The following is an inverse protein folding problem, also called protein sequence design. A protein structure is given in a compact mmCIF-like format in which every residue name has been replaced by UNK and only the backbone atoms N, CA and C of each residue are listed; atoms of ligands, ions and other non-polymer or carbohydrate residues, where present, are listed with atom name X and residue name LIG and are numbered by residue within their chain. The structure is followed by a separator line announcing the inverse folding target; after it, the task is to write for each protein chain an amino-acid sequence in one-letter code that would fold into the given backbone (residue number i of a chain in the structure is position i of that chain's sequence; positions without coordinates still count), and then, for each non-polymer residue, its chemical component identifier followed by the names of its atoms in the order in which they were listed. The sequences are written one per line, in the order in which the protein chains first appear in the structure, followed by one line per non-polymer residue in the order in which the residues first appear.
data_IF_110513552337
#
_entry.id   IF_110513552337
#
_cell.length_a   1.000
_cell.length_b   1.000
_cell.length_c   1.000
_cell.angle_alpha   90.00
_cell.angle_beta   90.00
_cell.angle_gamma   90.00
#
_symmetry.space_group_name_H-M   'P 1'
#
loop_
_entity.id
_entity.type
_entity.pdbx_description
1 polymer ?
#
# COMPACT_ATOMS: atom_id res chain seq x y z
N UNK A 1 -13.50 -23.49 20.95
CA UNK A 1 -12.84 -22.73 20.89
C UNK A 1 -11.25 -22.62 21.11
N UNK A 2 -10.88 -23.44 22.70
CA UNK A 2 -9.56 -23.19 22.57
C UNK A 2 -8.47 -24.07 21.85
N UNK A 3 -8.83 -25.15 20.75
CA UNK A 3 -8.22 -25.81 20.17
C UNK A 3 -8.19 -25.21 18.82
N UNK A 4 -8.94 -23.95 18.13
CA UNK A 4 -8.60 -23.33 17.14
C UNK A 4 -7.72 -22.12 17.64
N UNK A 5 -7.45 -21.48 19.00
CA UNK A 5 -6.80 -20.78 19.38
C UNK A 5 -5.45 -21.28 19.76
N UNK A 6 -5.46 -22.76 20.32
CA UNK A 6 -4.26 -23.12 20.33
C UNK A 6 -3.40 -23.52 19.20
N UNK A 7 -4.16 -24.19 17.79
CA UNK A 7 -3.76 -23.66 16.48
C UNK A 7 -3.31 -22.73 16.14
N UNK A 8 -4.02 -21.48 16.34
CA UNK A 8 -3.34 -20.12 15.33
C UNK A 8 -1.97 -19.67 16.52
N UNK A 9 -2.63 -19.77 17.84
CA UNK A 9 -0.77 -19.68 18.20
C UNK A 9 0.45 -20.71 18.09
N UNK A 10 0.69 -21.89 17.83
CA UNK A 10 0.96 -22.42 17.22
C UNK A 10 1.28 -22.23 15.71
N UNK A 11 0.80 -21.84 15.32
CA UNK A 11 0.77 -21.31 13.75
C UNK A 11 1.64 -19.77 13.93
N UNK A 12 1.81 -19.55 14.88
CA UNK A 12 2.25 -18.12 15.10
C UNK A 12 1.92 -16.80 14.76
N UNK A 13 0.14 -17.04 14.68
CA UNK A 13 -0.56 -16.01 14.18
C UNK A 13 0.00 -14.96 15.06
N UNK A 14 -0.11 -13.80 14.38
CA UNK A 14 -0.35 -12.38 15.26
C UNK A 14 -1.67 -11.95 15.57
N UNK A 15 -2.02 -11.85 16.38
CA UNK A 15 -3.53 -11.40 17.06
C UNK A 15 -3.78 -9.92 17.03
N UNK A 16 -5.24 -9.35 16.34
CA UNK A 16 -5.18 -8.05 17.03
C UNK A 16 -4.33 -6.96 17.97
N UNK A 17 -5.03 -7.33 19.41
CA UNK A 17 -4.94 -7.18 20.17
C UNK A 17 -3.23 -7.42 20.97
N UNK A 18 -2.43 -8.21 20.73
CA UNK A 18 -1.34 -8.07 20.31
C UNK A 18 -0.33 -7.84 19.83
N UNK A 19 -0.71 -7.33 18.80
CA UNK A 19 -0.26 -6.02 17.31
C UNK A 19 -0.31 -5.02 18.44
N UNK A 20 -1.70 -4.67 18.03
CA UNK A 20 -1.86 -3.38 19.42
C UNK A 20 -1.18 -2.86 20.09
N UNK A 21 -1.37 -3.61 21.34
CA UNK A 21 -0.06 -3.48 22.67
C UNK A 21 1.09 -3.89 22.46
N UNK A 22 1.35 -4.67 22.09
CA UNK A 22 3.09 -4.93 22.10
C UNK A 22 4.01 -4.66 20.99
N UNK A 23 3.51 -4.04 19.89
CA UNK A 23 3.66 -3.79 18.67
C UNK A 23 3.68 -2.44 18.10
N UNK A 24 2.76 -2.06 18.34
CA UNK A 24 2.12 -0.52 17.65
C UNK A 24 2.23 0.15 18.65
N UNK A 25 1.68 0.00 20.07
CA UNK A 25 1.20 1.11 21.24
C UNK A 25 3.11 1.24 21.50
N UNK A 26 3.88 0.07 21.87
CA UNK A 26 5.03 -0.10 22.18
C UNK A 26 6.31 0.77 20.89
N UNK A 27 6.12 0.26 19.89
CA UNK A 27 7.22 0.58 19.30
C UNK A 27 6.76 1.57 18.36
N UNK A 28 5.66 2.65 18.52
CA UNK A 28 5.01 3.69 17.11
C UNK A 28 4.65 4.75 18.39
N UNK A 29 5.56 5.56 18.46
CA UNK A 29 5.18 6.85 19.58
C UNK A 29 4.27 7.21 18.76
N UNK A 30 2.74 8.05 19.34
CA UNK A 30 1.72 8.62 19.31
C UNK A 30 2.46 10.18 17.59
N UNK A 31 3.61 10.41 18.29
CA UNK A 31 3.84 12.22 17.92
C UNK A 31 4.20 11.74 16.18
N UNK A 32 4.33 10.92 16.16
CA UNK A 32 5.40 10.59 14.67
C UNK A 32 4.10 9.93 13.64
N UNK A 33 2.83 10.02 14.72
CA UNK A 33 1.28 9.24 13.45
C UNK A 33 1.39 10.58 12.52
N UNK A 34 1.41 11.79 12.57
CA UNK A 34 0.94 12.96 11.93
C UNK A 34 1.93 12.36 10.74
N UNK A 35 3.01 12.02 10.81
CA UNK A 35 3.99 12.07 9.58
C UNK A 35 3.77 10.19 8.32
N UNK A 36 2.62 9.71 8.97
CA UNK A 36 2.46 8.52 8.02
C UNK A 36 0.89 8.52 8.02
N UNK A 37 0.13 8.81 8.84
CA UNK A 37 -1.34 9.63 8.70
C UNK A 37 -1.91 10.57 7.82
N UNK A 38 -0.87 11.51 7.16
CA UNK A 38 -0.84 12.46 6.19
C UNK A 38 0.28 12.14 4.91
N UNK A 39 -0.39 12.25 3.88
CA UNK A 39 0.47 11.52 2.64
C UNK A 39 1.26 12.78 2.38
N UNK A 40 0.68 13.91 2.50
CA UNK A 40 1.27 15.22 2.05
C UNK A 40 2.90 14.81 2.76
N UNK A 41 2.41 14.93 4.15
CA UNK A 41 3.95 14.86 5.09
C UNK A 41 5.07 13.86 4.68
N UNK A 42 4.11 12.62 4.18
CA UNK A 42 4.54 11.55 3.58
C UNK A 42 5.70 11.37 2.88
N UNK A 43 4.91 12.25 2.09
CA UNK A 43 5.53 12.55 0.19
C UNK A 43 6.60 13.80 0.72
N UNK A 44 6.63 14.79 1.60
CA UNK A 44 7.46 15.56 1.63
C UNK A 44 8.86 15.00 2.43
N UNK A 45 8.58 14.07 3.68
CA UNK A 45 9.54 13.38 3.86
C UNK A 45 10.39 12.65 2.65
N UNK A 46 9.51 11.72 2.06
CA UNK A 46 10.02 10.73 1.26
C UNK A 46 10.86 11.89 0.17
N UNK A 47 10.80 12.97 -0.26
CA UNK A 47 11.19 13.64 -1.39
C UNK A 47 12.35 14.42 -0.35
N UNK A 48 12.51 14.47 0.20
CA UNK A 48 13.76 15.16 1.41
C UNK A 48 14.72 14.02 1.37
N UNK A 49 14.19 12.88 1.56
CA UNK A 49 15.49 11.69 1.77
C UNK A 49 15.72 10.96 0.64
N UNK A 50 15.45 11.65 -0.86
CA UNK A 50 15.73 11.48 -1.75
C UNK A 50 15.15 9.93 -2.14
N UNK A 51 13.85 9.39 -1.37
CA UNK A 51 13.03 8.26 -1.89
C UNK A 51 11.86 8.61 -2.71
N UNK A 52 11.43 8.00 -4.17
CA UNK A 52 10.34 7.77 -4.91
C UNK A 52 9.07 7.79 -4.64
N UNK A 53 8.70 9.11 -4.73
CA UNK A 53 6.92 9.17 -4.97
C UNK A 53 6.50 9.91 -6.12
N UNK A 54 4.92 9.24 -6.44
CA UNK A 54 4.23 9.92 -7.46
C UNK A 54 4.49 11.69 -7.22
N UNK A 55 5.18 11.94 -8.57
CA UNK A 55 5.04 13.03 -8.96
C UNK A 55 4.18 13.82 -8.15
N UNK A 56 3.64 15.41 -7.57
CA UNK A 56 2.97 15.88 -6.33
C UNK A 56 3.02 17.68 -7.72
N UNK A 57 1.95 17.26 -8.50
CA UNK A 57 1.71 18.80 -9.23
C UNK A 57 0.77 19.72 -8.32
N UNK A 58 0.40 19.62 -7.49
CA UNK A 58 -0.40 20.53 -6.45
C UNK A 58 -1.07 20.40 -5.45
N UNK A 59 -1.47 20.75 -4.47
CA UNK A 59 -2.41 20.85 -3.89
C UNK A 59 -3.27 22.11 -3.77
N UNK A 60 -5.03 21.81 -3.32
CA UNK A 60 -5.62 22.35 -2.48
C UNK A 60 -5.71 22.67 -1.16
N UNK A 61 -5.59 23.60 -0.83
CA UNK A 61 -5.77 23.70 0.99
C UNK A 61 -7.24 24.70 1.57
N UNK A 62 -7.53 25.34 0.62
CA UNK A 62 -8.94 26.55 0.91
C UNK A 62 -9.34 26.48 -0.41
N UNK A 63 -10.89 27.03 -0.35
CA UNK A 63 -12.24 26.67 -0.64
C UNK A 63 -11.97 28.08 -2.10
N UNK A 64 -11.39 28.89 -2.01
CA UNK A 64 -10.86 29.82 -2.63
C UNK A 64 -10.07 29.22 -4.08
N UNK A 65 -9.29 28.24 -3.74
CA UNK A 65 -8.26 27.53 -4.99
C UNK A 65 -8.95 26.63 -5.96
N UNK A 66 -10.28 26.47 -5.08
CA UNK A 66 -10.42 25.63 -6.00
C UNK A 66 -11.15 25.64 -7.28
N UNK A 67 -11.00 26.82 -7.97
CA UNK A 67 -11.79 27.86 -8.87
C UNK A 67 -9.83 27.64 -9.89
N UNK A 68 -8.71 27.05 -9.29
CA UNK A 68 -7.91 27.34 -9.89
C UNK A 68 -7.58 25.50 -10.56
N UNK A 69 -8.17 24.87 -9.87
CA UNK A 69 -7.96 23.49 -10.45
C UNK A 69 -7.27 23.29 -11.72
N UNK A 70 -8.42 23.78 -12.69
CA UNK A 70 -8.37 23.75 -14.54
C UNK A 70 -6.94 24.34 -14.82
N UNK A 71 -6.50 25.31 -14.07
CA UNK A 71 -5.14 26.01 -13.99
C UNK A 71 -3.99 25.54 -14.12
N UNK A 72 -4.01 24.60 -12.99
CA UNK A 72 -2.85 23.80 -12.26
C UNK A 72 -2.98 22.32 -12.96
N UNK A 73 -4.18 21.97 -13.79
CA UNK A 73 -4.48 20.84 -14.63
C UNK A 73 -3.68 21.05 -16.02
N UNK A 74 -3.90 22.30 -16.00
CA UNK A 74 -3.85 22.19 -17.36
C UNK A 74 -2.28 21.41 -18.25
N UNK A 75 -1.44 21.40 -17.98
CA UNK A 75 -0.36 20.79 -18.40
C UNK A 75 -0.39 19.21 -18.48
N UNK A 76 -1.40 18.60 -17.44
CA UNK A 76 -1.58 17.08 -17.09
C UNK A 76 -3.17 16.54 -17.86
N UNK A 77 -2.56 15.73 -18.62
CA UNK A 77 -3.87 15.26 -19.43
C UNK A 77 -4.15 13.90 -18.43
N UNK A 78 -3.50 13.43 -17.95
CA UNK A 78 -3.96 12.35 -16.84
C UNK A 78 -3.45 12.99 -15.19
N UNK A 79 -4.04 12.25 -14.09
CA UNK A 79 -4.14 12.64 -13.01
C UNK A 79 -4.82 11.74 -11.66
N UNK A 80 -3.76 12.08 -10.52
CA UNK A 80 -5.12 11.99 -9.53
C UNK A 80 -5.29 12.54 -8.59
N UNK A 81 -6.30 12.71 -8.05
CA UNK A 81 -7.26 13.38 -7.23
C UNK A 81 -7.34 12.45 -5.88
N UNK A 82 -7.10 12.91 -4.54
CA UNK A 82 -7.06 12.18 -3.66
C UNK A 82 -7.02 13.21 -1.93
N UNK A 83 -7.59 12.69 -1.48
CA UNK A 83 -7.14 13.64 0.04
C UNK A 83 -6.05 13.36 1.24
N UNK A 84 -5.63 14.28 1.52
CA UNK A 84 -4.01 14.08 2.36
C UNK A 84 -4.27 12.66 3.45
N UNK A 85 -5.75 13.08 4.01
CA UNK A 85 -5.79 12.46 5.29
C UNK A 85 -7.09 11.16 5.19
N UNK A 86 -7.41 11.17 4.05
CA UNK A 86 -8.48 9.57 3.49
C UNK A 86 -7.88 8.24 3.76
N UNK A 87 -8.72 7.69 3.75
CA UNK A 87 -8.70 6.24 4.04
C UNK A 87 -9.52 5.55 3.66
N UNK A 88 -8.27 3.91 2.68
CA UNK A 88 -9.55 3.47 2.00
C UNK A 88 -9.67 3.43 0.73
N UNK A 89 -8.97 4.18 0.51
CA UNK A 89 -9.20 4.80 -0.72
C UNK A 89 -10.47 5.38 -1.47
N UNK A 90 -10.99 5.76 -0.20
CA UNK A 90 -12.12 6.65 -0.32
C UNK A 90 -12.18 8.02 -1.01
N UNK A 91 -12.39 9.28 -1.90
CA UNK A 91 -12.35 10.11 -2.25
C UNK A 91 -10.82 10.13 -3.15
N UNK A 92 -10.90 9.30 -3.73
CA UNK A 92 -9.51 9.29 -5.03
C UNK A 92 -10.47 8.97 -6.11
N UNK A 93 -10.26 10.21 -7.17
CA UNK A 93 -10.51 10.00 -8.75
C UNK A 93 -9.22 10.03 -9.12
N UNK A 94 -9.40 9.09 -10.17
CA UNK A 94 -8.52 8.57 -11.36
C UNK A 94 -8.74 9.30 -12.69
N UNK A 95 -7.65 10.22 -13.03
CA UNK A 95 -8.20 10.81 -14.75
C UNK A 95 -7.43 10.49 -15.16
N UNK A 96 -7.93 9.69 -16.46
CA UNK A 96 -7.16 8.76 -17.98
C UNK A 96 -7.18 9.25 -18.64
N UNK A 97 -7.61 10.81 -19.34
CA UNK A 97 -7.61 11.32 -20.13
C UNK A 97 -8.54 13.08 -20.32
N UNK A 98 -8.72 13.56 -21.58
CA UNK A 98 -10.04 14.61 -21.40
C UNK A 98 -10.73 14.46 -22.79
N UNK A 99 -12.06 14.98 -22.68
CA UNK A 99 -12.73 14.60 -23.94
C UNK A 99 -13.46 16.09 -24.24
N UNK A 100 -12.75 16.87 -25.07
CA UNK A 100 -12.75 18.66 -24.70
C UNK A 100 -13.08 19.24 -23.18
N UNK A 101 -14.10 19.79 -22.70
CA UNK A 101 -13.87 20.40 -21.60
C UNK A 101 -14.25 19.25 -20.10
N UNK A 102 -14.33 17.90 -21.03
CA UNK A 102 -14.80 17.07 -19.77
C UNK A 102 -13.09 16.26 -19.31
N UNK A 103 -13.42 15.78 -18.19
CA UNK A 103 -12.12 14.95 -17.34
C UNK A 103 -13.21 13.25 -18.13
N UNK A 104 -11.98 12.51 -18.02
CA UNK A 104 -12.33 11.00 -17.96
C UNK A 104 -11.70 10.17 -17.11
N UNK A 105 -12.75 9.53 -16.25
CA UNK A 105 -12.76 8.44 -15.09
C UNK A 105 -11.60 7.10 -16.13
N UNK A 106 -11.18 6.43 -15.69
CA UNK A 106 -10.51 5.20 -15.18
C UNK A 106 -11.47 3.98 -16.13
N UNK A 107 -12.68 4.22 -15.57
CA UNK A 107 -14.01 3.39 -15.91
C UNK A 107 -14.27 4.04 -17.30
N UNK A 108 -14.31 5.61 -17.99
CA UNK A 108 -14.72 6.01 -18.83
C UNK A 108 -15.65 6.75 -18.63
N UNK A 109 -16.30 7.14 -17.60
CA UNK A 109 -17.02 8.08 -17.46
C UNK A 109 -16.28 9.40 -17.41
N UNK A 110 -17.52 10.07 -17.74
CA UNK A 110 -16.90 11.53 -18.07
C UNK A 110 -17.80 12.67 -16.81
N UNK A 111 -16.86 13.31 -16.47
CA UNK A 111 -17.27 13.99 -15.27
C UNK A 111 -16.47 15.82 -15.93
N UNK A 112 -17.63 16.33 -15.57
CA UNK A 112 -17.71 18.16 -16.18
C UNK A 112 -16.48 18.98 -15.12
N UNK A 113 -15.55 19.88 -15.82
CA UNK A 113 -14.98 20.49 -14.47
C UNK A 113 -15.80 21.20 -13.01
N UNK A 114 -17.04 21.26 -13.48
CA UNK A 114 -18.09 21.60 -12.05
C UNK A 114 -18.27 20.57 -11.30
N UNK A 115 -18.17 19.26 -11.67
CA UNK A 115 -18.07 17.74 -10.77
C UNK A 115 -16.75 17.76 -9.83
N UNK A 116 -15.47 17.79 -10.56
CA UNK A 116 -14.17 18.09 -10.57
C UNK A 116 -13.72 19.04 -8.95
N UNK A 117 -14.83 20.26 -9.37
CA UNK A 117 -14.17 21.07 -8.29
C UNK A 117 -15.20 20.92 -7.33
N UNK A 118 -16.75 20.52 -7.15
CA UNK A 118 -17.29 19.93 -6.38
C UNK A 118 -16.92 18.59 -5.19
N UNK A 119 -16.07 17.92 -6.08
CA UNK A 119 -15.08 16.82 -5.32
C UNK A 119 -14.12 17.34 -4.52
N UNK A 120 -13.45 18.52 -5.50
CA UNK A 120 -12.32 19.30 -4.31
C UNK A 120 -12.98 19.27 -3.60
N UNK A 121 -14.13 20.29 -3.60
CA UNK A 121 -14.71 20.81 -1.76
C UNK A 121 -15.48 19.78 -1.24
N UNK A 122 -15.67 18.36 -0.96
CA UNK A 122 -16.11 17.61 -0.90
C UNK A 122 -14.68 16.85 0.19
N UNK A 123 -13.09 17.16 -0.37
CA UNK A 123 -12.44 16.67 -0.02
C UNK A 123 -12.04 17.97 1.06
N UNK A 124 -11.68 19.04 1.08
CA UNK A 124 -11.75 20.46 2.17
C UNK A 124 -12.72 20.08 3.25
N UNK A 125 -14.03 20.29 2.83
CA UNK A 125 -15.23 20.05 4.11
C UNK A 125 -14.38 18.53 4.92
N UNK A 126 -14.31 17.76 4.34
CA UNK A 126 -13.64 16.54 5.04
C UNK A 126 -14.57 15.79 5.02
N UNK A 127 -15.13 15.17 3.80
CA UNK A 127 -16.27 14.19 3.91
C UNK A 127 -15.26 12.80 3.68
N UNK A 128 -14.07 13.11 3.57
CA UNK A 128 -12.99 11.88 2.97
C UNK A 128 -12.60 11.31 4.27
N UNK A 129 -12.09 12.31 5.14
CA UNK A 129 -10.84 12.24 6.18
C UNK A 129 -11.76 11.78 7.35
N UNK A 130 -11.05 10.96 8.10
CA UNK A 130 -11.09 10.37 9.13
C UNK A 130 -11.22 11.26 10.38
N UNK A 131 -12.39 10.59 10.78
CA UNK A 131 -13.60 11.59 12.00
C UNK A 131 -13.82 13.55 11.15
N UNK A 132 -14.06 13.25 9.92
CA UNK A 132 -14.78 14.26 9.52
C UNK A 132 -14.00 15.61 9.70
N UNK A 133 -12.91 15.97 9.80
CA UNK A 133 -11.92 16.93 9.43
C UNK A 133 -11.24 17.13 8.47
N UNK A 134 -11.53 19.11 8.29
CA UNK A 134 -11.13 19.65 7.30
C UNK A 134 -9.48 19.11 6.55
N UNK A 135 -9.56 18.86 5.50
CA UNK A 135 -8.59 17.99 4.58
C UNK A 135 -8.20 18.76 3.56
N UNK A 136 -6.92 18.29 2.55
CA UNK A 136 -6.31 19.23 1.82
C UNK A 136 -6.68 18.08 -0.01
N UNK A 137 -6.80 18.55 -0.58
CA UNK A 137 -6.68 17.96 -1.89
C UNK A 137 -5.35 17.53 -2.75
N UNK A 138 -4.96 16.40 -3.00
CA UNK A 138 -3.62 16.04 -3.33
C UNK A 138 -3.58 16.00 -4.68
N UNK A 139 -3.29 16.99 -6.20
CA UNK A 139 -2.68 16.59 -7.09
C UNK A 139 -1.73 15.86 -7.73
N UNK A 140 -1.51 15.09 -8.34
CA UNK A 140 -0.65 13.63 -8.58
C UNK A 140 -0.47 13.33 -9.42
N UNK A 141 0.96 12.80 -10.37
CA UNK A 141 0.93 11.61 -11.20
C UNK A 141 -0.18 10.58 -11.05
N UNK A 142 -0.31 10.19 -12.77
CA UNK A 142 -0.83 8.80 -12.28
C UNK A 142 -0.43 7.66 -12.54
N UNK A 143 -0.04 6.68 -11.85
CA UNK A 143 0.92 5.57 -11.56
C UNK A 143 0.74 4.97 -12.98
N UNK A 144 1.65 4.24 -13.63
CA UNK A 144 1.13 3.40 -14.61
C UNK A 144 2.00 2.55 -14.34
N UNK A 145 1.31 1.29 -13.72
CA UNK A 145 2.20 0.12 -13.15
C UNK A 145 2.54 -1.00 -14.30
N UNK A 146 3.42 -1.59 -13.76
CA UNK A 146 4.31 -2.11 -14.49
C UNK A 146 4.00 -3.32 -15.32
N UNK A 147 4.04 -4.27 -16.35
CA UNK A 147 3.53 -5.01 -17.26
C UNK A 147 3.60 -6.16 -16.59
N UNK A 148 4.41 -6.82 -15.64
CA UNK A 148 4.35 -7.89 -14.78
C UNK A 148 2.62 -8.35 -14.42
N UNK A 149 2.10 -6.99 -13.84
CA UNK A 149 0.69 -7.11 -13.27
C UNK A 149 -0.44 -6.38 -14.46
N UNK A 150 -0.43 -6.79 -15.83
CA UNK A 150 -1.32 -6.40 -16.68
C UNK A 150 -2.38 -7.87 -17.03
N UNK A 151 -2.02 -9.06 -16.57
CA UNK A 151 -2.73 -9.94 -16.76
C UNK A 151 -2.90 -10.63 -15.10
N UNK A 152 -2.77 -9.59 -13.96
CA UNK A 152 -3.45 -10.45 -12.82
C UNK A 152 -3.93 -8.70 -12.26
N UNK A 153 -4.52 -7.74 -12.67
CA UNK A 153 -5.09 -6.68 -12.34
C UNK A 153 -6.48 -5.89 -12.97
N UNK A 154 -7.43 -6.10 -12.06
CA UNK A 154 -8.52 -5.08 -13.00
C UNK A 154 -8.58 -3.75 -12.74
N UNK A 155 -8.61 -2.99 -13.78
CA UNK A 155 -8.61 -1.44 -14.42
C UNK A 155 -8.08 -0.49 -12.98
N UNK A 156 -7.44 -0.99 -11.82
CA UNK A 156 -6.31 -0.28 -11.13
C UNK A 156 -5.13 -0.48 -10.62
N UNK A 157 -3.99 0.15 -9.89
CA UNK A 157 -3.01 -0.09 -10.02
C UNK A 157 -2.60 -0.79 -8.47
N UNK A 158 -1.99 -2.13 -9.19
CA UNK A 158 -1.57 -3.27 -7.50
C UNK A 158 -0.14 -2.36 -7.24
N UNK A 159 -0.67 -2.58 -5.79
CA UNK A 159 0.52 -2.11 -4.90
C UNK A 159 0.81 -3.66 -4.16
N UNK A 160 2.31 -3.56 -3.48
CA UNK A 160 2.85 -4.31 -2.61
C UNK A 160 3.21 -3.54 -1.80
N UNK A 161 2.47 -4.75 -0.77
CA UNK A 161 2.47 -4.07 0.82
C UNK A 161 3.54 -5.13 1.75
N UNK A 162 4.49 -4.48 2.19
CA UNK A 162 5.40 -4.70 3.39
C UNK A 162 5.12 -4.77 4.44
N UNK A 163 5.58 -5.14 5.47
CA UNK A 163 5.84 -5.12 6.71
C UNK A 163 7.47 -4.80 7.31
N UNK A 164 7.40 -3.95 7.61
CA UNK A 164 8.52 -3.54 8.15
C UNK A 164 8.92 -3.58 9.65
N UNK A 165 9.37 -4.39 10.49
CA UNK A 165 10.04 -4.08 11.81
C UNK A 165 11.05 -3.65 12.37
N UNK A 166 11.01 -3.19 13.06
CA UNK A 166 12.20 -2.31 13.28
C UNK A 166 13.63 -2.34 12.22
N UNK A 167 13.12 -2.08 10.89
CA UNK A 167 13.70 -1.69 9.84
C UNK A 167 13.69 -3.25 8.90
N UNK A 168 13.53 -4.32 9.23
CA UNK A 168 13.49 -5.45 8.38
C UNK A 168 12.22 -5.55 7.88
N UNK A 169 12.58 -6.09 6.29
CA UNK A 169 11.43 -6.43 5.54
C UNK A 169 10.27 -8.21 6.45
N UNK A 170 9.80 -7.61 6.86
CA UNK A 170 9.30 -9.40 7.43
C UNK A 170 8.10 -10.14 7.13
N UNK A 171 7.48 -9.61 6.25
CA UNK A 171 6.17 -10.14 5.58
C UNK A 171 6.10 -9.27 4.07
N UNK A 172 5.36 -9.94 3.42
CA UNK A 172 5.02 -8.83 2.12
C UNK A 172 3.61 -9.77 1.12
N UNK A 173 2.80 -8.81 0.41
CA UNK A 173 1.94 -9.37 -0.48
C UNK A 173 1.91 -8.53 -1.47
N UNK A 174 1.59 -8.73 -2.68
CA UNK A 174 0.77 -7.69 -3.88
C UNK A 174 -0.65 -7.70 -3.73
N UNK A 175 -1.42 -6.53 -3.33
CA UNK A 175 -3.30 -6.15 -3.69
C UNK A 175 -3.36 -5.90 -4.70
N UNK A 176 -4.26 -7.18 -5.13
CA UNK A 176 -4.54 -6.82 -7.12
C UNK A 176 -6.03 -6.90 -7.05
N UNK A 177 -6.19 -5.59 -7.98
CA UNK A 177 -7.50 -4.86 -7.65
C UNK A 177 -8.34 -6.09 -8.59
N UNK A 178 -9.99 -5.88 -8.20
CA UNK A 178 -11.11 -6.97 -8.96
C UNK A 178 -11.72 -5.58 -9.59
N UNK A 179 -12.72 -6.41 -9.92
CA UNK A 179 -14.18 -5.50 -10.80
C UNK A 179 -14.96 -5.77 -9.11
N UNK A 180 -15.29 -6.60 -8.48
CA UNK A 180 -15.50 -6.22 -7.05
C UNK A 180 -15.42 -5.18 -6.04
N UNK A 181 -13.77 -4.90 -6.29
CA UNK A 181 -13.23 -3.79 -5.69
C UNK A 181 -13.38 -2.33 -6.09
N UNK A 182 -13.98 -2.49 -7.48
CA UNK A 182 -14.00 -1.18 -8.18
C UNK A 182 -13.00 -0.96 -9.16
N UNK A 183 -11.80 -1.52 -8.71
CA UNK A 183 -10.67 -1.36 -9.53
C UNK A 183 -9.85 -0.98 -8.23
N UNK A 184 -9.97 -0.65 -7.36
CA UNK A 184 -9.05 -0.32 -5.94
C UNK A 184 -8.45 -1.40 -5.44
N UNK A 185 -7.04 -1.39 -4.71
CA UNK A 185 -6.43 -2.69 -4.13
C UNK A 185 -6.55 -2.63 -2.78
N UNK A 186 -7.84 -2.96 -2.46
CA UNK A 186 -8.27 -2.96 -0.62
C UNK A 186 -9.62 -4.11 -0.88
N UNK A 187 -8.45 -5.08 0.10
CA UNK A 187 -8.84 -6.11 0.47
C UNK A 187 -10.15 -6.09 0.93
N UNK A 188 -10.38 -5.46 1.59
CA UNK A 188 -11.70 -4.90 2.88
C UNK A 188 -13.34 -4.64 1.43
N UNK A 189 -13.03 -4.47 0.57
CA UNK A 189 -13.65 -3.80 -0.26
C UNK A 189 -13.94 -5.23 -1.74
N UNK A 190 -12.73 -6.22 -1.31
CA UNK A 190 -12.96 -7.10 -2.14
C UNK A 190 -11.59 -7.29 -3.65
N UNK A 191 -10.49 -7.11 -3.09
CA UNK A 191 -9.12 -6.83 -3.91
C UNK A 191 -8.45 -8.77 -3.48
N UNK A 192 -7.72 -8.98 -4.08
CA UNK A 192 -7.13 -9.85 -3.79
C UNK A 192 -5.76 -9.35 -2.95
N UNK A 193 -5.27 -10.32 -1.73
CA UNK A 193 -4.00 -10.30 -1.55
C UNK A 193 -3.12 -11.71 -1.84
N UNK A 194 -2.51 -11.41 -2.53
CA UNK A 194 -1.18 -12.60 -2.85
C UNK A 194 -0.10 -12.49 -1.97
N UNK A 195 0.15 -13.32 -1.30
CA UNK A 195 1.56 -13.47 -0.21
C UNK A 195 2.83 -13.97 -1.22
N UNK A 196 3.76 -12.65 -0.86
CA UNK A 196 4.80 -12.73 -1.58
C UNK A 196 6.29 -13.47 -0.86
N UNK A 197 6.77 -14.26 -1.40
CA UNK A 197 8.20 -14.82 -0.63
C UNK A 197 8.98 -13.93 -0.50
N UNK A 198 9.55 -13.50 0.99
CA UNK A 198 10.88 -12.39 1.38
C UNK A 198 11.83 -12.62 0.18
N UNK A 199 12.60 -13.75 0.42
CA UNK A 199 13.83 -14.07 -0.28
C UNK A 199 13.92 -14.26 -1.30
N UNK A 200 12.69 -14.41 -2.70
CA UNK A 200 12.72 -14.32 -4.28
C UNK A 200 11.83 -13.54 -4.71
N UNK A 201 10.90 -12.95 -4.13
CA UNK A 201 9.96 -12.23 -4.56
C UNK A 201 9.15 -12.48 -5.57
N UNK A 202 8.92 -13.82 -5.39
CA UNK A 202 7.68 -14.89 -6.49
C UNK A 202 6.20 -14.88 -4.99
N UNK A 203 5.12 -14.77 -6.08
CA UNK A 203 4.20 -15.38 -5.11
C UNK A 203 3.68 -16.34 -4.95
N UNK A 204 3.05 -16.68 -3.71
CA UNK A 204 3.05 -18.13 -3.40
C UNK A 204 1.76 -18.48 -2.95
N UNK A 205 0.92 -17.65 -2.50
CA UNK A 205 -0.53 -18.20 -1.99
C UNK A 205 -1.99 -16.76 -2.79
N UNK A 206 -2.84 -16.95 -2.59
CA UNK A 206 -3.37 -15.64 -2.92
C UNK A 206 -5.13 -15.88 -2.16
N UNK A 207 -5.65 -14.61 -1.43
CA UNK A 207 -6.80 -15.08 -1.08
C UNK A 207 -7.43 -13.86 -1.19
N UNK A 208 -9.02 -14.05 -1.30
CA UNK A 208 -9.74 -13.09 -1.61
C UNK A 208 -10.88 -13.10 -0.76
N UNK A 209 -11.66 -12.38 0.24
CA UNK A 209 -12.31 -12.24 1.39
C UNK A 209 -12.37 -13.79 2.31
N UNK A 210 -11.05 -14.03 2.83
CA UNK A 210 -10.56 -14.94 3.08
C UNK A 210 -10.71 -15.91 2.70
N UNK A 211 -10.98 -16.41 1.47
CA UNK A 211 -11.05 -17.71 1.30
C UNK A 211 -10.04 -17.83 0.39
N UNK A 212 -9.25 -19.19 0.12
CA UNK A 212 -7.90 -19.00 -0.74
C UNK A 212 -8.50 -19.26 -2.44
N UNK A 213 -7.79 -18.64 -2.84
CA UNK A 213 -7.74 -18.94 -4.83
C UNK A 213 -6.58 -19.28 -5.50
N UNK A 214 -6.82 -19.64 -6.29
CA UNK A 214 -5.71 -19.50 -7.73
C UNK A 214 -5.57 -19.20 -8.54
N UNK A 215 -6.81 -18.35 -9.15
CA UNK A 215 -6.95 -17.86 -9.95
C UNK A 215 -7.58 -16.56 -10.09
N UNK A 216 -7.16 -15.45 -10.73
CA UNK A 216 -7.85 -13.92 -10.94
C UNK A 216 -9.48 -14.00 -11.25
N UNK A 217 -10.29 -13.49 -10.41
CA UNK A 217 -11.87 -14.23 -11.12
C UNK A 217 -12.40 -13.61 -12.27
N UNK A 218 -11.57 -11.96 -12.60
CA UNK A 218 -12.25 -11.17 -14.03
C UNK A 218 -11.32 -11.39 -14.76
N UNK A 219 -9.93 -11.70 -14.72
CA UNK A 219 -9.03 -12.19 -16.07
C UNK A 219 -8.76 -13.86 -16.00
N UNK A 220 -8.78 -14.88 -15.39
CA UNK A 220 -8.37 -16.39 -14.84
C UNK A 220 -6.75 -16.52 -15.10
N UNK A 221 -6.34 -15.39 -14.95
CA UNK A 221 -4.94 -15.55 -14.90
C UNK A 221 -4.23 -16.70 -13.41
N UNK A 222 -3.06 -17.22 -13.42
CA UNK A 222 -2.97 -17.78 -11.91
C UNK A 222 -2.07 -16.55 -11.39
N UNK A 223 -2.24 -16.52 -9.81
CA UNK A 223 -1.91 -15.69 -9.06
C UNK A 223 -0.45 -15.89 -8.35
N UNK A 224 0.26 -17.09 -8.48
CA UNK A 224 0.91 -17.74 -7.74
C UNK A 224 2.20 -18.13 -8.99
N UNK A 225 3.09 -17.87 -8.15
CA UNK A 225 4.54 -17.71 -9.34
C UNK A 225 4.71 -16.93 -9.69
N UNK A 226 4.40 -16.09 -9.79
CA UNK A 226 4.55 -14.59 -10.24
C UNK A 226 6.04 -13.71 -9.50
N UNK A 227 6.82 -13.23 -10.62
CA UNK A 227 7.62 -12.51 -10.34
C UNK A 227 7.89 -11.57 -9.85
N UNK A 228 8.02 -10.59 -8.95
CA UNK A 228 8.15 -9.70 -9.17
C UNK A 228 9.23 -8.79 -9.17
N UNK A 229 9.82 -7.87 -10.42
CA UNK A 229 10.66 -7.17 -11.04
C UNK A 229 11.59 -6.55 -9.89
N UNK A 230 12.75 -6.76 -9.73
CA UNK A 230 13.63 -5.66 -8.78
C UNK A 230 13.32 -6.13 -7.26
N UNK A 231 13.13 -7.47 -6.79
CA UNK A 231 12.94 -7.50 -5.44
C UNK A 231 13.47 -6.87 -4.52
N UNK A 232 14.86 -6.87 -4.44
CA UNK A 232 15.62 -6.35 -3.68
C UNK A 232 15.79 -4.83 -3.27
N UNK A 233 15.33 -4.39 -4.53
CA UNK A 233 15.59 -2.84 -4.62
C UNK A 233 14.19 -2.04 -3.82
N UNK A 234 13.09 -3.14 -4.14
CA UNK A 234 12.10 -2.67 -3.33
C UNK A 234 11.99 -3.16 -1.78
N UNK A 235 12.95 -4.39 -1.06
CA UNK A 235 12.97 -4.70 -0.05
C UNK A 235 14.04 -3.39 0.68
N UNK A 236 14.91 -3.08 0.32
CA UNK A 236 15.45 -1.75 0.60
C UNK A 236 14.99 -0.51 0.30
N UNK A 237 13.84 -0.47 -0.33
CA UNK A 237 13.11 0.59 -0.44
C UNK A 237 12.57 0.80 1.29
N UNK A 238 11.57 -0.30 1.03
CA UNK A 238 10.92 -0.84 2.49
C UNK A 238 11.86 -0.48 3.43
N UNK A 239 12.87 -1.44 3.44
CA UNK A 239 13.83 -1.39 5.35
C UNK A 239 14.04 0.36 5.58
N UNK A 240 14.63 0.98 4.30
CA UNK A 240 14.58 2.51 4.48
C UNK A 240 13.66 3.47 4.99
N UNK A 241 12.41 3.24 4.75
CA UNK A 241 11.41 3.91 5.39
C UNK A 241 11.28 3.83 6.84
N UNK A 242 12.10 2.71 7.48
CA UNK A 242 12.06 2.63 9.36
C UNK A 242 12.82 4.30 9.42
N UNK A 243 14.19 4.38 8.99
CA UNK A 243 14.45 5.59 9.26
C UNK A 243 13.84 7.02 9.03
N UNK A 244 13.20 6.86 8.13
CA UNK A 244 12.18 7.88 7.43
C UNK A 244 10.88 8.40 8.80
N UNK A 245 10.04 7.64 8.72
CA UNK A 245 9.14 7.26 9.62
C UNK A 245 9.27 7.55 11.56
N UNK A 246 10.43 6.64 12.31
CA UNK A 246 10.68 6.45 12.56
C UNK A 246 9.98 5.05 13.87
N UNK A 247 9.08 4.60 13.21
CA UNK A 247 8.10 3.86 13.61
C UNK A 247 8.72 2.32 13.69
N UNK A 248 8.59 1.61 14.46
CA UNK A 248 9.32 0.64 15.09
C UNK A 248 8.54 -0.85 13.89
N UNK A 249 6.80 -0.53 13.62
CA UNK A 249 6.52 -1.75 12.97
C UNK A 249 5.07 -0.86 12.26
N UNK A 250 5.43 -0.85 11.20
CA UNK A 250 4.83 -0.36 10.12
C UNK A 250 4.72 -0.97 8.78
N UNK A 251 3.45 -0.84 7.95
CA UNK A 251 3.48 -1.40 6.99
C UNK A 251 3.91 -0.15 5.37
N UNK A 252 4.41 -0.29 4.61
CA UNK A 252 4.91 0.55 3.50
C UNK A 252 4.20 -0.08 2.16
N UNK A 253 3.56 0.86 1.68
CA UNK A 253 2.56 0.59 0.29
C UNK A 253 3.56 0.98 -0.45
N UNK A 254 3.82 0.57 -1.71
CA UNK A 254 4.93 0.53 -2.79
C UNK A 254 4.35 0.30 -3.98
N UNK A 255 4.17 1.41 -4.81
CA UNK A 255 3.38 0.92 -6.55
C UNK A 255 4.62 0.86 -7.58
N UNK A 256 4.79 -0.29 -8.23
CA UNK A 256 6.06 -0.39 -9.68
C UNK A 256 5.55 0.12 -10.99
N UNK A 257 6.03 1.18 -10.58
CA UNK A 257 5.67 2.12 -12.25
C UNK A 257 6.48 1.61 -13.45
N UNK A 258 6.09 1.60 -14.23
CA UNK A 258 6.64 0.99 -15.87
C UNK A 258 7.81 1.76 -16.19
N UNK A 259 7.89 3.38 -16.13
CA UNK A 259 8.58 4.44 -16.77
C UNK A 259 9.67 4.61 -15.40
N UNK A 260 9.19 4.74 -14.42
CA UNK A 260 9.63 5.40 -12.99
C UNK A 260 10.24 4.52 -12.11
N UNK A 261 9.69 3.48 -11.80
CA UNK A 261 10.44 2.14 -11.18
C UNK A 261 9.32 2.09 -9.77
N UNK A 262 9.97 1.61 -8.76
CA UNK A 262 9.11 1.95 -7.33
C UNK A 262 9.05 3.13 -7.03
N UNK A 263 7.83 3.18 -6.45
CA UNK A 263 7.18 4.73 -5.95
C UNK A 263 6.45 4.32 -4.26
N UNK A 264 6.71 5.27 -3.81
CA UNK A 264 6.29 4.58 -2.19
C UNK A 264 4.34 5.14 -1.95
N UNK A 265 3.73 5.23 -2.44
CA UNK A 265 2.19 5.50 -2.24
C UNK A 265 1.90 5.63 -0.37
N UNK A 266 2.09 5.22 0.58
CA UNK A 266 1.82 5.56 1.52
C UNK A 266 2.66 5.07 2.60
N UNK A 267 2.68 4.95 4.35
CA UNK A 267 3.06 4.53 5.15
C UNK A 267 2.17 3.81 6.46
N UNK A 268 2.10 3.07 6.76
CA UNK A 268 0.77 2.95 7.89
C UNK A 268 1.42 2.42 8.88
N UNK A 269 0.99 3.32 10.17
CA UNK A 269 1.59 2.64 11.54
C UNK A 269 0.96 1.42 11.93
N UNK A 270 -0.26 1.14 11.67
CA UNK A 270 -0.93 0.06 12.04
C UNK A 270 -1.78 -0.75 10.46
N UNK A 271 -0.66 -1.70 10.23
CA UNK A 271 -1.20 -2.03 8.60
C UNK A 271 -2.07 -3.07 9.30
N UNK A 272 -2.59 -3.73 8.19
CA UNK A 272 -3.51 -4.47 8.61
C UNK A 272 -2.95 -6.14 8.69
N UNK A 273 -3.28 -7.01 9.24
CA UNK A 273 -2.93 -8.47 9.51
C UNK A 273 -3.27 -9.32 8.78
N UNK A 274 -4.21 -9.22 7.42
CA UNK A 274 -4.41 -9.94 6.58
C UNK A 274 -3.74 -10.51 5.44
N UNK A 275 -2.13 -10.24 5.80
CA UNK A 275 -1.39 -10.10 5.64
C UNK A 275 -0.23 -11.96 5.14
N UNK A 276 -0.98 -12.44 6.78
CA UNK A 276 -0.72 -13.95 7.31
C UNK A 276 -1.57 -14.49 6.60
N UNK A 277 -2.71 -14.10 6.39
CA UNK A 277 -3.90 -15.46 5.28
C UNK A 277 -2.99 -15.50 3.98
N UNK A 278 -2.70 -13.94 3.48
CA UNK A 278 -2.44 -14.52 1.95
C UNK A 278 -0.60 -15.02 2.14
N UNK A 279 0.10 -15.22 2.93
CA UNK A 279 1.35 -15.91 3.03
C UNK A 279 1.08 -17.02 3.62
N UNK A 280 -0.31 -17.55 4.40
CA UNK A 280 -0.46 -19.14 4.49
C UNK A 280 0.40 -19.04 6.33
N UNK A 281 1.26 -18.13 6.29
CA UNK A 281 2.04 -18.44 7.69
C UNK A 281 1.45 -17.02 8.78
N UNK A 282 2.09 -16.92 9.93
CA UNK A 282 2.39 -16.42 11.24
C UNK A 282 2.99 -15.48 11.38
N UNK A 283 2.78 -14.01 11.32
CA UNK A 283 3.93 -12.80 11.58
C UNK A 283 4.95 -13.18 12.98
N UNK A 284 4.04 -13.41 13.96
CA UNK A 284 4.39 -13.42 14.92
C UNK A 284 5.44 -14.04 15.31
N UNK A 285 5.76 -15.42 14.27
CA UNK A 285 7.28 -15.64 14.73
C UNK A 285 8.36 -15.03 14.11
N UNK A 286 8.03 -14.62 12.83
CA UNK A 286 9.32 -13.27 12.19
C UNK A 286 9.79 -12.22 12.75
N UNK A 287 8.76 -11.74 13.42
CA UNK A 287 9.34 -10.88 14.30
C UNK A 287 9.88 -10.70 16.16
N UNK A 288 9.09 -12.25 16.52
CA UNK A 288 10.43 -12.57 17.37
C UNK A 288 11.31 -12.71 17.24
N UNK A 289 11.56 -13.66 15.97
CA UNK A 289 13.09 -13.64 15.13
C UNK A 289 13.82 -12.07 14.91
N UNK A 290 13.06 -11.14 14.23
CA UNK A 290 13.90 -10.00 14.56
C UNK A 290 14.57 -9.63 15.67
N UNK A 291 13.17 -9.49 16.97
CA UNK A 291 13.60 -9.18 18.36
C UNK A 291 14.95 -9.78 19.44
N UNK A 292 15.41 -10.85 18.65
CA UNK A 292 15.93 -11.85 19.32
C UNK A 292 18.05 -11.70 18.12
N UNK A 293 17.59 -11.66 16.61
CA UNK A 293 18.80 -11.75 16.04
C UNK A 293 19.03 -10.84 14.70
N UNK A 294 17.81 -9.81 15.43
CA UNK A 294 17.66 -8.72 14.06
C UNK A 294 17.68 -7.41 14.25
N UNK A 295 17.79 -6.60 15.77
CA UNK A 295 17.60 -5.84 16.57
C UNK A 295 18.94 -4.60 15.78
N UNK A 296 20.21 -5.00 16.33
CA UNK A 296 21.15 -4.30 15.83
C UNK A 296 22.04 -4.53 14.42
N UNK A 297 20.89 -5.02 13.65
CA UNK A 297 20.70 -4.77 12.06
C UNK A 297 21.25 -3.10 11.81
N UNK A 298 22.59 -2.73 11.61
CA UNK A 298 23.22 -0.92 10.96
C UNK A 298 22.09 -0.41 10.16
N UNK A 299 22.41 -1.05 8.83
CA UNK A 299 21.94 -0.93 7.41
C UNK A 299 20.56 -1.54 6.93
N UNK A 300 20.09 -0.46 6.18
CA UNK A 300 19.01 -1.32 5.27
C UNK A 300 19.79 -2.93 4.41
N UNK A 301 21.13 -2.98 4.19
CA UNK A 301 21.54 -3.73 3.27
C UNK A 301 21.26 -5.23 4.13
N UNK A 302 21.91 -4.90 5.24
CA UNK A 302 22.03 -6.07 6.55
C UNK A 302 20.82 -6.46 7.10
N UNK A 303 19.72 -6.03 6.97
CA UNK A 303 18.37 -5.85 7.28
C UNK A 303 17.86 -6.78 5.91
N UNK A 304 17.62 -6.49 4.70
CA UNK A 304 17.35 -7.13 3.57
C UNK A 304 17.90 -8.65 3.26
N UNK A 305 19.27 -8.48 4.13
CA UNK A 305 19.87 -10.03 3.81
C UNK A 305 19.63 -10.61 4.63
N UNK A 306 19.35 -10.37 6.24
CA UNK A 306 18.82 -11.19 7.21
C UNK A 306 17.32 -11.72 6.70
N UNK A 307 16.26 -10.83 6.51
CA UNK A 307 15.05 -11.01 5.79
C UNK A 307 15.37 -12.06 5.03
N UNK A 308 15.94 -11.89 4.09
CA UNK A 308 15.61 -12.95 2.70
C UNK A 308 16.61 -14.24 3.21
N UNK A 309 17.09 -14.58 4.06
CA UNK A 309 17.65 -15.53 4.56
C UNK A 309 16.94 -16.19 5.52
N UNK A 310 16.06 -15.33 6.23
CA UNK A 310 15.54 -16.54 7.44
C UNK A 310 13.83 -16.48 7.05
N UNK A 311 13.36 -15.62 6.52
CA UNK A 311 11.65 -15.52 6.36
C UNK A 311 11.28 -16.14 4.52
N UNK A 312 11.94 -16.97 3.51
CA UNK A 312 11.72 -17.57 3.04
C UNK A 312 10.70 -18.28 3.34
N UNK A 313 9.33 -18.40 2.22
CA UNK A 313 8.31 -19.09 2.07
C UNK A 313 8.17 -20.86 2.60
N UNK A 314 7.73 -21.33 3.60
CA UNK A 314 7.35 -22.89 3.95
C UNK A 314 6.95 -22.80 2.33
N UNK A 315 7.49 -23.55 1.54
CA UNK A 315 6.74 -24.66 0.62
C UNK A 315 6.02 -25.34 1.25
N UNK A 316 4.87 -25.56 1.55
CA UNK A 316 3.83 -26.83 1.73
C UNK A 316 4.81 -27.96 0.82
N UNK A 317 4.94 -29.15 1.34
CA UNK A 317 5.89 -31.02 0.69
C UNK A 317 4.60 -30.60 0.36
N UNK A 318 4.22 -30.83 -0.94
CA UNK A 318 3.11 -31.51 -1.88
C UNK A 318 3.52 -33.54 -1.11
N UNK A 319 2.65 -33.69 -0.21
CA UNK A 319 2.77 -35.29 -0.26
C UNK A 319 1.88 -35.73 -0.84
#
# INVERSE_FOLDING_TARGET
MIRLARGLAAAGVLGLNRRNAQYTLALNPRHLYPLVDDKLRTKQLATRAGIAVPELYGVIEIERQVRDVHALMAPHSEFVVKPAQGSGGDGIVVISGRSGEHYRKVDGELISRSDLEHHVSGILSGMYSLGGQPDRALFEYRVQFAPVFEAISYRGVPDIRIIVFLGVPVMSMVRLPTRASGGKANLHQGAIGAGIDIATGTTVNAVRANSQIGRHPDTGNPLTSIVIPGWESLLMLASSCHALSGLGYQGVDIVLDRDKGPLILELNARPGLNIQIANGDGLLRRLRRVERDGRDLASPAARVQFAREHFAAVVPSVI
#
